data_IF_660116560767
#
_entry.id   IF_660116560767
#
_cell.length_a   1.000
_cell.length_b   1.000
_cell.length_c   1.000
_cell.angle_alpha   90.00
_cell.angle_beta   90.00
_cell.angle_gamma   90.00
#
_symmetry.space_group_name_H-M   'P 1'
#
loop_
_entity.id
_entity.type
_entity.pdbx_description
1 polymer ?
#
# COMPACT_ATOMS: atom_id res chain seq x y z
N UNK A 1 15.25 -3.23 -19.74
CA UNK A 1 14.37 -1.94 -20.17
C UNK A 1 15.07 -1.30 -21.56
N UNK A 2 14.00 -1.28 -22.53
CA UNK A 2 14.97 -0.47 -23.24
C UNK A 2 14.89 0.64 -23.53
N UNK A 3 16.45 1.28 -23.67
CA UNK A 3 16.95 2.96 -22.95
C UNK A 3 16.77 3.70 -24.30
N UNK A 4 15.58 3.63 -24.88
CA UNK A 4 15.29 4.34 -26.40
C UNK A 4 13.69 4.96 -26.00
N UNK A 5 12.89 4.25 -25.42
CA UNK A 5 11.56 4.84 -25.07
C UNK A 5 11.54 6.34 -24.97
N UNK A 6 11.48 7.23 -25.92
CA UNK A 6 11.20 8.65 -25.36
C UNK A 6 10.14 8.81 -24.61
N UNK A 7 10.50 9.50 -22.97
CA UNK A 7 9.16 9.37 -21.90
C UNK A 7 8.89 10.60 -22.39
N UNK A 8 7.58 10.72 -22.15
CA UNK A 8 6.51 11.98 -22.71
C UNK A 8 6.36 12.16 -21.01
N UNK A 9 5.94 13.90 -20.96
CA UNK A 9 5.62 14.17 -20.08
C UNK A 9 5.07 13.96 -18.90
N UNK A 10 3.94 13.24 -19.41
CA UNK A 10 3.14 12.15 -18.04
C UNK A 10 3.70 10.50 -17.98
N UNK A 11 4.58 10.08 -18.43
CA UNK A 11 5.48 9.38 -18.28
C UNK A 11 6.77 9.60 -17.35
N UNK A 12 7.28 10.92 -17.28
CA UNK A 12 7.98 11.38 -16.56
C UNK A 12 6.90 11.69 -15.12
N UNK A 13 6.11 12.62 -15.30
CA UNK A 13 5.32 12.48 -13.75
C UNK A 13 4.73 11.49 -13.07
N UNK A 14 4.56 9.99 -13.98
CA UNK A 14 4.44 9.16 -13.38
C UNK A 14 5.44 8.28 -12.61
N UNK A 15 6.69 8.70 -13.12
CA UNK A 15 7.85 8.31 -12.69
C UNK A 15 7.99 8.97 -11.19
N UNK A 16 7.61 10.17 -11.28
CA UNK A 16 7.96 11.15 -10.48
C UNK A 16 6.94 10.77 -8.74
N UNK A 17 5.47 10.41 -9.51
CA UNK A 17 4.84 9.66 -8.34
C UNK A 17 5.21 8.74 -7.79
N UNK A 18 5.66 7.86 -8.53
CA UNK A 18 6.36 6.47 -8.03
C UNK A 18 6.74 6.37 -6.59
N UNK A 19 8.20 7.90 -6.79
CA UNK A 19 8.80 7.98 -5.97
C UNK A 19 8.58 8.28 -4.75
N UNK A 20 7.27 9.38 -4.93
CA UNK A 20 6.46 10.01 -3.59
C UNK A 20 5.45 9.16 -3.10
N UNK A 21 5.28 8.21 -3.64
CA UNK A 21 4.87 6.81 -3.39
C UNK A 21 5.37 5.66 -2.51
N UNK A 22 6.73 6.00 -2.77
CA UNK A 22 7.79 5.26 -2.38
C UNK A 22 8.31 3.67 -2.88
N UNK A 23 7.62 3.83 -4.31
CA UNK A 23 7.69 2.70 -5.42
C UNK A 23 8.83 2.85 -6.07
N UNK A 24 9.58 1.92 -6.85
CA UNK A 24 10.67 1.76 -7.89
C UNK A 24 10.01 2.26 -9.30
N UNK A 25 10.57 3.40 -9.47
CA UNK A 25 10.36 3.85 -10.77
C UNK A 25 10.89 3.18 -12.16
N UNK A 26 10.27 3.45 -13.12
CA UNK A 26 9.87 2.96 -14.37
C UNK A 26 11.27 3.24 -15.06
N UNK A 27 12.17 4.18 -14.87
CA UNK A 27 13.21 4.77 -14.93
C UNK A 27 14.28 5.17 -14.29
N UNK A 28 15.84 5.04 -14.40
CA UNK A 28 16.76 5.18 -13.56
C UNK A 28 16.66 6.90 -13.04
N UNK A 29 16.71 6.85 -11.37
CA UNK A 29 16.75 8.11 -10.71
C UNK A 29 17.94 9.01 -11.01
N UNK A 30 18.55 8.43 -11.81
CA UNK A 30 20.03 9.54 -12.90
C UNK A 30 19.23 10.37 -13.93
N UNK A 31 18.45 9.61 -14.25
CA UNK A 31 17.95 10.56 -15.65
C UNK A 31 16.64 11.08 -14.72
N UNK A 32 16.14 10.87 -14.01
CA UNK A 32 14.73 11.90 -13.07
C UNK A 32 15.62 12.98 -12.74
N UNK A 33 16.53 12.74 -12.04
CA UNK A 33 16.94 14.16 -11.96
C UNK A 33 17.79 14.80 -12.75
N UNK A 34 18.52 14.32 -14.01
CA UNK A 34 18.51 14.90 -15.34
C UNK A 34 17.48 15.79 -15.73
N UNK A 35 16.53 14.88 -16.04
CA UNK A 35 14.99 15.50 -16.16
C UNK A 35 14.76 16.95 -15.73
N UNK A 36 14.15 16.83 -14.64
CA UNK A 36 14.26 17.86 -13.48
C UNK A 36 14.55 19.10 -13.93
N UNK A 37 16.25 18.85 -13.66
CA UNK A 37 17.31 20.19 -13.98
C UNK A 37 17.15 20.83 -15.33
N UNK A 38 16.54 19.64 -16.35
CA UNK A 38 16.18 20.64 -17.64
C UNK A 38 14.84 20.84 -18.04
N UNK A 39 13.38 20.54 -17.07
CA UNK A 39 12.52 20.61 -17.41
C UNK A 39 11.57 21.63 -16.44
N UNK A 40 11.13 22.60 -16.30
CA UNK A 40 10.71 23.78 -15.15
C UNK A 40 9.35 23.35 -15.18
N UNK A 41 8.38 21.80 -16.32
CA UNK A 41 7.07 22.03 -16.04
C UNK A 41 7.04 21.26 -14.74
N UNK A 42 8.34 19.73 -15.08
CA UNK A 42 7.71 18.90 -14.45
C UNK A 42 8.27 19.27 -13.11
N UNK A 43 9.61 20.05 -12.86
CA UNK A 43 10.05 20.44 -11.29
C UNK A 43 8.40 21.23 -10.72
N UNK A 44 7.97 22.06 -11.24
CA UNK A 44 6.84 22.97 -10.70
C UNK A 44 5.44 21.84 -10.23
N UNK A 45 5.47 20.69 -11.01
CA UNK A 45 4.51 19.70 -10.89
C UNK A 45 5.06 18.79 -9.94
N UNK A 46 6.38 18.70 -9.62
CA UNK A 46 7.08 17.54 -8.22
C UNK A 46 6.71 18.65 -6.81
N UNK A 47 7.08 19.95 -6.90
CA UNK A 47 6.88 20.91 -6.00
C UNK A 47 5.33 21.14 -5.56
N UNK A 48 3.90 20.96 -6.33
CA UNK A 48 2.54 21.32 -6.05
C UNK A 48 2.48 19.48 -6.07
N UNK A 49 3.16 18.23 -6.17
CA UNK A 49 2.86 16.92 -5.84
C UNK A 49 2.97 17.05 -4.78
N UNK A 50 4.06 17.45 -4.13
CA UNK A 50 5.02 17.14 -2.59
C UNK A 50 4.71 18.27 -1.80
N UNK A 51 3.60 19.21 -2.14
CA UNK A 51 2.66 20.28 -1.20
C UNK A 51 1.80 18.99 -0.61
N UNK A 52 1.09 18.79 -1.89
CA UNK A 52 -0.32 17.90 -1.83
C UNK A 52 -0.14 16.86 -1.11
N UNK A 53 1.07 15.82 -1.15
CA UNK A 53 1.38 14.96 -0.45
C UNK A 53 1.68 14.90 0.92
N UNK A 54 2.26 15.59 1.39
CA UNK A 54 2.42 16.59 2.23
C UNK A 54 1.44 17.07 3.71
N UNK A 55 0.45 17.78 2.88
CA UNK A 55 -0.77 18.14 3.23
C UNK A 55 -2.09 16.88 3.82
N UNK A 56 -2.24 15.37 2.63
CA UNK A 56 -2.35 14.09 2.98
C UNK A 56 -2.24 13.76 4.44
N UNK A 57 -0.48 13.64 4.53
CA UNK A 57 0.12 13.05 5.71
C UNK A 57 -0.39 13.57 7.14
N UNK A 58 -0.83 14.93 7.11
CA UNK A 58 -1.33 15.75 7.93
C UNK A 58 -2.78 15.77 8.28
N UNK A 59 -3.85 15.04 7.65
CA UNK A 59 -5.21 14.85 7.61
C UNK A 59 -5.62 14.13 8.68
N UNK A 60 -6.72 14.23 9.43
CA UNK A 60 -6.48 13.10 10.30
C UNK A 60 -6.78 11.65 9.83
N UNK A 61 -6.56 11.19 10.71
CA UNK A 61 -6.78 9.57 10.52
C UNK A 61 -8.40 9.25 10.52
N UNK A 62 -9.13 8.71 9.23
CA UNK A 62 -10.49 8.46 9.77
C UNK A 62 -9.91 6.78 10.02
N UNK A 63 -10.48 6.81 11.76
CA UNK A 63 -11.08 5.73 12.12
C UNK A 63 -11.56 4.50 11.37
N UNK A 64 -11.38 3.99 10.62
CA UNK A 64 -11.91 3.19 9.44
C UNK A 64 -12.97 1.96 10.50
N UNK A 65 -13.79 1.97 10.82
CA UNK A 65 -14.66 0.92 11.06
C UNK A 65 -15.06 -0.19 10.65
N UNK A 66 -14.45 0.26 9.52
CA UNK A 66 -14.27 -1.19 8.30
C UNK A 66 -13.25 -2.20 8.66
N UNK A 67 -12.20 -1.29 9.06
CA UNK A 67 -10.83 -2.12 9.62
C UNK A 67 -11.42 -3.32 10.39
N UNK A 68 -12.50 -2.81 11.64
CA UNK A 68 -12.91 -4.05 12.55
C UNK A 68 -14.11 -4.28 12.20
N UNK A 69 -15.05 -4.20 11.45
CA UNK A 69 -15.92 -4.72 10.25
C UNK A 69 -15.33 -6.19 9.53
N UNK A 70 -14.36 -5.57 9.16
CA UNK A 70 -13.50 -6.96 7.99
C UNK A 70 -12.86 -7.89 8.88
N UNK A 71 -12.39 -7.92 9.58
CA UNK A 71 -11.46 -8.02 10.46
C UNK A 71 -12.38 -9.23 11.18
N UNK A 72 -13.24 -8.89 11.78
CA UNK A 72 -14.62 -9.45 12.38
C UNK A 72 -15.58 -10.24 11.34
N UNK A 73 -15.22 -9.83 9.92
CA UNK A 73 -16.27 -10.54 8.73
C UNK A 73 -15.13 -11.66 8.63
N UNK A 74 -14.00 -11.66 7.99
CA UNK A 74 -13.08 -12.44 7.44
C UNK A 74 -12.74 -12.93 8.95
N UNK A 75 -13.59 -14.38 8.77
CA UNK A 75 -13.32 -16.01 9.13
C UNK A 75 -11.75 -16.17 9.20
N UNK A 76 -10.55 -15.40 10.04
CA UNK A 76 -9.48 -16.18 9.73
C UNK A 76 -9.12 -17.07 10.83
N UNK A 77 -9.47 -18.23 10.07
CA UNK A 77 -9.87 -19.45 10.91
C UNK A 77 -8.69 -19.69 11.57
N UNK A 78 -7.85 -19.30 12.90
CA UNK A 78 -6.61 -19.64 13.32
C UNK A 78 -7.06 -20.96 14.03
N UNK A 79 -8.11 -21.33 14.15
CA UNK A 79 -8.54 -23.12 14.46
C UNK A 79 -7.96 -23.97 13.81
N UNK A 80 -7.07 -24.66 14.38
CA UNK A 80 -6.70 -25.96 13.96
C UNK A 80 -7.56 -27.23 14.45
N UNK A 81 -8.40 -27.10 15.14
CA UNK A 81 -9.63 -28.40 15.40
C UNK A 81 -9.86 -29.02 13.90
N UNK A 82 -10.15 -28.34 12.74
CA UNK A 82 -10.58 -29.49 11.60
C UNK A 82 -9.07 -29.79 11.18
N UNK A 83 -7.60 -29.82 11.36
CA UNK A 83 -6.45 -30.03 10.28
C UNK A 83 -5.60 -31.08 11.80
N UNK A 84 -6.33 -30.99 12.92
CA UNK A 84 -5.42 -31.66 14.16
C UNK A 84 -4.37 -31.25 14.94
N UNK A 85 -4.20 -29.37 14.42
CA UNK A 85 -3.46 -28.66 14.72
C UNK A 85 -3.81 -28.19 16.08
N UNK A 86 -2.72 -27.15 16.90
CA UNK A 86 -2.69 -26.18 18.15
C UNK A 86 -4.31 -25.31 17.57
N UNK A 87 -5.71 -24.99 18.73
CA UNK A 87 -6.06 -24.02 18.52
C UNK A 87 -5.38 -22.46 19.13
N UNK A 88 -5.46 -21.97 18.86
CA UNK A 88 -5.16 -20.12 19.30
C UNK A 88 -6.44 -18.98 18.99
N UNK A 89 -7.62 -19.54 19.32
CA UNK A 89 -8.39 -18.97 19.07
C UNK A 89 -8.82 -18.31 20.53
N UNK A 90 -9.54 -17.14 20.81
CA UNK A 90 -9.78 -16.48 22.04
C UNK A 90 -11.48 -16.66 22.21
N UNK A 91 -12.36 -16.63 21.24
CA UNK A 91 -13.57 -16.58 21.23
C UNK A 91 -14.00 -18.00 20.15
N UNK A 92 -14.24 -18.73 20.61
CA UNK A 92 -14.27 -19.83 19.33
C UNK A 92 -15.57 -19.94 18.50
N UNK A 93 -15.91 -19.75 16.97
CA UNK A 93 -17.27 -19.75 16.56
C UNK A 93 -17.80 -21.21 15.75
N UNK A 94 -16.17 -21.82 15.44
CA UNK A 94 -16.40 -23.24 14.68
C UNK A 94 -17.29 -24.42 14.98
N UNK A 95 -18.99 -24.05 15.71
CA UNK A 95 -20.47 -24.33 16.04
C UNK A 95 -20.00 -25.88 16.77
N UNK A 96 -20.98 -27.08 16.78
CA UNK A 96 -21.01 -27.50 17.92
C UNK A 96 -20.01 -29.12 17.56
N UNK A 97 -18.95 -29.24 16.94
CA UNK A 97 -18.22 -30.08 16.81
C UNK A 97 -16.79 -29.88 17.06
N UNK A 98 -16.37 -28.33 17.68
CA UNK A 98 -15.41 -28.08 18.33
C UNK A 98 -14.84 -29.15 19.43
N UNK A 99 -13.68 -29.26 19.20
CA UNK A 99 -13.25 -29.85 20.27
C UNK A 99 -12.18 -28.92 21.38
N UNK A 100 -11.96 -27.77 21.01
CA UNK A 100 -11.42 -26.67 21.28
C UNK A 100 -11.97 -26.57 23.06
N UNK A 101 -12.94 -26.79 23.04
CA UNK A 101 -13.22 -26.64 24.89
C UNK A 101 -13.90 -28.19 25.94
N UNK A 102 -13.08 -28.51 25.12
CA UNK A 102 -13.39 -30.04 25.88
C UNK A 102 -11.81 -30.57 26.99
N UNK A 103 -11.27 -29.53 27.03
CA UNK A 103 -9.77 -29.04 28.06
C UNK A 103 -10.09 -28.62 29.04
#
# INVERSE_FOLDING_TARGET
MNPGAVVDEEGWRAALSALLDGEEPPVPVAAIMAHLAACPACSGWLDGATTVNRGLRTLPLLESVLGERVVNSVDVHLCGCRTGRECLCTDCQCGPHCTCHTA
#
